data_IF_328015050841
#
_entry.id   IF_328015050841
#
_cell.length_a   1.000
_cell.length_b   1.000
_cell.length_c   1.000
_cell.angle_alpha   90.00
_cell.angle_beta   90.00
_cell.angle_gamma   90.00
#
_symmetry.space_group_name_H-M   'P 1'
#
loop_
_entity.id
_entity.type
_entity.pdbx_description
1 polymer ?
#
# COMPACT_ATOMS: atom_id res chain seq x y z
N UNK A 1 -3.53 24.73 15.99
CA UNK A 1 -3.51 23.44 15.91
C UNK A 1 -2.20 22.65 16.41
N UNK A 2 -1.82 22.31 17.07
CA UNK A 2 -0.29 21.55 17.19
C UNK A 2 0.12 20.54 15.94
N UNK A 3 1.70 20.69 15.48
CA UNK A 3 2.01 20.22 14.46
C UNK A 3 1.91 18.53 14.52
N UNK A 4 1.72 17.87 15.87
CA UNK A 4 1.41 16.87 15.92
C UNK A 4 0.61 16.25 15.29
N UNK A 5 -0.72 16.90 15.92
CA UNK A 5 -2.15 16.20 15.43
C UNK A 5 -2.11 16.39 13.67
N UNK A 6 -1.44 17.30 13.40
CA UNK A 6 -1.22 17.51 12.24
C UNK A 6 -0.95 16.45 11.07
N UNK A 7 -0.22 16.21 11.64
CA UNK A 7 0.14 14.60 11.36
C UNK A 7 -0.23 13.38 10.96
N UNK A 8 -1.01 13.25 12.82
CA UNK A 8 -1.56 12.39 12.44
C UNK A 8 -3.26 12.41 12.00
N UNK A 9 -3.65 13.55 11.69
CA UNK A 9 -4.64 13.65 10.88
C UNK A 9 -4.39 13.43 9.45
N UNK A 10 -3.27 13.53 8.39
CA UNK A 10 -3.25 13.38 7.51
C UNK A 10 -2.23 11.64 7.39
N UNK A 11 -2.30 11.24 8.14
CA UNK A 11 -1.95 10.07 8.38
C UNK A 11 -3.47 9.31 8.41
N UNK A 12 -4.45 9.51 9.39
CA UNK A 12 -5.79 9.02 9.61
C UNK A 12 -6.34 8.72 8.60
N UNK A 13 -6.44 9.80 7.42
CA UNK A 13 -7.03 10.31 6.80
C UNK A 13 -6.35 9.43 5.45
N UNK A 14 -5.55 9.28 5.01
CA UNK A 14 -4.85 8.86 4.35
C UNK A 14 -4.89 7.07 4.50
N UNK A 15 -4.56 6.67 5.63
CA UNK A 15 -5.01 4.96 6.03
C UNK A 15 -6.54 4.89 5.69
N UNK A 16 -7.39 5.92 6.09
CA UNK A 16 -8.61 5.49 5.73
C UNK A 16 -9.10 5.46 4.49
N UNK A 17 -8.88 6.53 4.01
CA UNK A 17 -8.45 6.06 1.98
C UNK A 17 -8.41 5.34 1.61
N UNK A 18 -7.36 4.67 2.09
CA UNK A 18 -6.68 3.24 1.51
C UNK A 18 -7.09 2.23 2.22
N UNK A 19 -7.67 1.72 3.19
CA UNK A 19 -8.92 0.91 4.04
C UNK A 19 -10.08 0.71 3.01
N UNK A 20 -10.67 2.33 3.24
CA UNK A 20 -11.79 2.00 2.25
C UNK A 20 -11.71 1.77 0.84
N UNK A 21 -10.44 2.04 0.21
CA UNK A 21 -10.47 1.82 -1.10
C UNK A 21 -10.61 -0.06 -1.48
N UNK A 22 -9.70 -0.76 -0.49
CA UNK A 22 -9.38 -2.32 -0.72
C UNK A 22 -10.87 -2.74 -0.78
N UNK A 23 -11.47 -2.72 0.57
CA UNK A 23 -12.85 -2.95 0.88
C UNK A 23 -13.65 -2.08 -0.25
N UNK A 24 -14.08 -1.35 -0.91
CA UNK A 24 -15.01 -0.86 -1.64
C UNK A 24 -14.66 -1.38 -3.20
N UNK A 25 -13.70 -1.64 -3.27
CA UNK A 25 -13.02 -2.62 -4.85
C UNK A 25 -13.47 -3.48 -4.58
N UNK A 26 -13.43 -4.51 -3.23
CA UNK A 26 -13.58 -6.05 -3.85
C UNK A 26 -15.11 -6.24 -3.60
N UNK A 27 -16.12 -5.21 -3.49
CA UNK A 27 -17.62 -5.09 -3.69
C UNK A 27 -17.70 -5.02 -4.82
N UNK A 28 -16.96 -4.42 -6.07
CA UNK A 28 -17.44 -4.20 -6.70
C UNK A 28 -16.68 -5.11 -7.81
N UNK A 29 -16.06 -5.98 -7.74
CA UNK A 29 -15.33 -7.18 -8.52
C UNK A 29 -16.31 -7.69 -9.28
N UNK A 30 -17.40 -8.19 -8.33
CA UNK A 30 -18.60 -8.61 -9.67
C UNK A 30 -19.08 -8.35 -10.69
N UNK A 31 -19.23 -7.14 -10.41
CA UNK A 31 -20.00 -6.08 -11.50
C UNK A 31 -18.46 -5.64 -12.22
N UNK A 32 -17.12 -5.56 -11.98
CA UNK A 32 -16.45 -5.43 -12.70
C UNK A 32 -16.02 -6.54 -13.96
N UNK A 33 -16.26 -7.57 -12.82
CA UNK A 33 -16.38 -8.80 -14.21
C UNK A 33 -17.00 -8.85 -14.97
N UNK A 34 -18.01 -8.45 -14.77
CA UNK A 34 -19.40 -8.52 -16.01
C UNK A 34 -19.14 -7.63 -16.86
N UNK A 35 -18.96 -6.38 -16.61
CA UNK A 35 -18.59 -5.20 -17.50
C UNK A 35 -17.21 -5.61 -18.41
N UNK A 36 -15.74 -6.27 -17.67
CA UNK A 36 -14.75 -6.74 -18.43
C UNK A 36 -15.06 -7.60 -19.14
N UNK A 37 -15.98 -8.39 -19.00
CA UNK A 37 -16.06 -9.85 -19.56
C UNK A 37 -15.45 -10.86 -19.23
N UNK A 38 -14.77 -10.43 -18.17
CA UNK A 38 -13.62 -11.72 -17.79
C UNK A 38 -14.15 -12.75 -16.53
N UNK A 39 -13.02 -13.64 -16.52
CA UNK A 39 -13.23 -14.80 -15.63
C UNK A 39 -13.41 -14.39 -13.70
N UNK A 40 -14.53 -14.83 -13.07
CA UNK A 40 -14.43 -14.87 -11.82
C UNK A 40 -13.02 -14.62 -11.06
N UNK A 41 -12.03 -15.59 -11.84
CA UNK A 41 -10.59 -15.80 -11.37
C UNK A 41 -9.32 -14.73 -11.70
N UNK A 42 -9.46 -14.35 -13.34
CA UNK A 42 -8.69 -12.85 -13.77
C UNK A 42 -9.28 -11.79 -12.65
N UNK A 43 -10.88 -11.66 -11.97
CA UNK A 43 -11.17 -10.17 -11.90
C UNK A 43 -10.11 -10.39 -10.47
N UNK A 44 -9.66 -10.84 -9.67
CA UNK A 44 -9.18 -11.31 -8.39
C UNK A 44 -7.90 -10.19 -8.73
N UNK A 45 -7.07 -10.69 -9.69
CA UNK A 45 -5.99 -9.58 -10.08
C UNK A 45 -5.81 -7.96 -9.88
N UNK A 46 -7.77 -7.52 -10.20
CA UNK A 46 -7.81 -6.45 -9.73
C UNK A 46 -7.35 -5.78 -7.74
N UNK A 47 -7.55 -7.03 -6.87
CA UNK A 47 -7.19 -6.75 -6.14
C UNK A 47 -5.46 -6.69 -5.69
N UNK A 48 -5.27 -7.93 -6.26
CA UNK A 48 -4.06 -8.94 -5.89
C UNK A 48 -2.79 -7.79 -6.95
N UNK A 49 -3.11 -7.05 -7.80
CA UNK A 49 -2.03 -5.79 -8.64
C UNK A 49 -1.79 -4.52 -7.15
N UNK A 50 -2.89 -4.03 -6.90
CA UNK A 50 -3.03 -3.10 -5.49
C UNK A 50 -2.02 -3.29 -4.65
N UNK A 51 -2.13 -4.59 -3.93
CA UNK A 51 -1.82 -4.83 -2.76
C UNK A 51 -0.50 -5.85 -3.30
N UNK A 52 0.29 -6.15 -4.52
CA UNK A 52 1.39 -6.35 -5.16
C UNK A 52 2.21 -4.70 -4.92
N UNK A 53 1.94 -3.78 -5.55
CA UNK A 53 2.34 -2.49 -5.85
C UNK A 53 2.61 -2.04 -4.76
N UNK A 54 1.16 -1.89 -3.35
CA UNK A 54 1.53 -1.47 -1.89
C UNK A 54 2.75 -2.21 -1.19
N UNK A 55 2.78 -3.35 -1.42
CA UNK A 55 3.69 -4.54 -0.79
C UNK A 55 5.54 -4.28 -1.44
N UNK A 56 5.80 -3.78 -2.60
CA UNK A 56 6.28 -3.54 -3.58
C UNK A 56 7.24 -2.39 -2.83
N UNK A 57 6.28 -1.43 -2.31
CA UNK A 57 6.76 0.03 -2.59
C UNK A 57 7.53 0.05 -0.80
N UNK A 58 6.60 -0.83 0.12
CA UNK A 58 6.71 -0.35 1.65
C UNK A 58 8.50 -0.94 1.98
N UNK A 59 8.93 -1.48 1.14
CA UNK A 59 10.56 -1.33 1.48
C UNK A 59 11.58 -0.23 1.04
N UNK A 60 11.06 0.55 0.03
CA UNK A 60 11.84 1.51 -0.36
C UNK A 60 11.85 3.23 0.32
N UNK A 61 10.29 3.06 0.89
CA UNK A 61 9.58 4.14 1.80
C UNK A 61 11.10 5.01 2.43
N UNK A 62 11.69 4.14 3.41
CA UNK A 62 12.90 4.53 3.99
C UNK A 62 13.60 5.51 3.29
N UNK A 63 13.93 4.97 2.44
CA UNK A 63 15.25 5.22 1.25
C UNK A 63 14.60 6.63 0.49
N UNK A 64 13.41 6.28 0.36
CA UNK A 64 12.81 7.72 -0.35
C UNK A 64 12.17 8.63 0.07
N UNK A 65 11.90 8.76 1.33
CA UNK A 65 11.98 9.37 2.47
C UNK A 65 13.08 10.09 2.82
N UNK A 66 14.09 9.68 2.66
CA UNK A 66 15.53 10.45 3.54
C UNK A 66 16.12 11.11 1.47
N UNK A 67 15.85 10.11 0.72
CA UNK A 67 16.05 11.18 -0.23
C UNK A 67 15.33 12.34 -1.27
N UNK A 68 13.94 11.90 -0.75
CA UNK A 68 13.15 13.29 -1.55
C UNK A 68 12.54 14.48 -0.15
N UNK A 69 12.88 13.74 0.79
CA UNK A 69 12.12 14.39 2.17
C UNK A 69 10.44 13.55 2.01
N UNK A 70 10.18 14.02 3.11
CA UNK A 70 8.74 13.58 3.50
C UNK A 70 7.74 14.49 3.15
N UNK A 71 7.81 15.60 3.41
CA UNK A 71 6.83 16.20 2.31
C UNK A 71 6.58 16.07 1.19
N UNK A 72 7.66 16.24 0.18
CA UNK A 72 7.39 16.10 -1.18
C UNK A 72 6.86 14.59 -1.48
N UNK A 73 7.43 13.71 -0.48
CA UNK A 73 7.21 12.11 -0.33
C UNK A 73 5.38 11.72 -0.46
N UNK A 74 4.65 12.60 0.68
CA UNK A 74 3.61 12.22 0.90
C UNK A 74 2.43 12.93 0.06
N UNK A 75 2.76 14.18 -0.31
CA UNK A 75 2.02 14.81 -1.81
C UNK A 75 2.00 14.16 -2.40
N UNK A 76 3.44 13.96 -3.19
CA UNK A 76 3.48 13.29 -4.42
C UNK A 76 2.46 12.00 -4.74
N UNK A 77 2.92 10.86 -3.22
CA UNK A 77 2.08 9.67 -3.06
C UNK A 77 0.51 10.23 -3.46
N UNK A 78 0.42 10.73 -2.61
CA UNK A 78 -0.84 11.02 -2.64
C UNK A 78 -1.96 11.72 -3.92
N UNK A 79 -0.74 12.66 -4.59
CA UNK A 79 -1.65 13.03 -6.19
C UNK A 79 -1.60 11.82 -7.04
N UNK A 80 -0.32 10.92 -7.34
CA UNK A 80 0.05 9.78 -7.74
C UNK A 80 -1.12 9.00 -7.23
N UNK A 81 -2.09 8.74 -6.17
CA UNK A 81 -2.74 8.06 -5.69
C UNK A 81 -4.07 8.13 -6.29
N UNK A 82 -4.73 9.68 -6.41
CA UNK A 82 -6.10 10.16 -6.76
C UNK A 82 -5.59 9.94 -8.08
N UNK A 83 -4.48 10.63 -9.11
CA UNK A 83 -4.78 10.13 -11.03
C UNK A 83 -5.06 8.72 -10.75
N UNK A 84 -4.13 7.43 -10.38
CA UNK A 84 -4.45 6.37 -10.35
C UNK A 84 -5.83 5.61 -10.40
N UNK A 85 -6.43 6.57 -9.12
CA UNK A 85 -8.12 5.91 -8.52
C UNK A 85 -8.99 6.74 -9.98
N UNK A 86 -8.33 7.87 -10.34
CA UNK A 86 -9.42 8.59 -11.66
C UNK A 86 -8.87 7.30 -12.76
N UNK A 87 -7.83 7.12 -12.98
CA UNK A 87 -7.51 6.30 -14.21
C UNK A 87 -8.16 4.85 -14.20
N UNK A 88 -8.23 4.30 -12.78
CA UNK A 88 -9.22 3.16 -12.74
C UNK A 88 -10.28 3.33 -13.07
N UNK A 89 -11.27 4.01 -12.37
CA UNK A 89 -12.64 4.89 -12.62
C UNK A 89 -13.02 4.85 -14.46
N UNK A 90 -11.72 5.43 -15.05
CA UNK A 90 -11.93 5.67 -16.63
C UNK A 90 -11.63 4.19 -17.41
N UNK A 91 -10.91 3.35 -17.03
CA UNK A 91 -10.33 2.71 -17.23
C UNK A 91 -11.43 1.33 -18.46
N UNK A 92 -11.10 1.06 -19.95
CA UNK A 92 -11.77 0.60 -20.90
C UNK A 92 -11.31 -1.26 -20.93
N UNK A 93 -10.23 -1.28 -20.31
CA UNK A 93 -9.61 -2.70 -20.97
C UNK A 93 -9.22 -3.02 -19.49
N UNK A 94 -9.29 -4.49 -18.95
CA UNK A 94 -8.83 -5.52 -17.94
C UNK A 94 -7.59 -5.48 -17.75
N UNK A 95 -6.63 -5.06 -18.66
CA UNK A 95 -5.29 -4.59 -18.48
C UNK A 95 -4.93 -3.47 -17.90
N UNK A 96 -5.48 -2.04 -18.68
CA UNK A 96 -5.47 -0.72 -17.98
C UNK A 96 -5.88 -0.80 -16.32
N UNK A 97 -7.14 -1.27 -16.06
CA UNK A 97 -7.89 -1.63 -15.10
C UNK A 97 -6.57 -1.83 -13.87
N UNK A 98 -5.88 -3.39 -13.86
CA UNK A 98 -4.75 -3.78 -13.53
C UNK A 98 -3.44 -2.98 -13.21
N UNK A 99 -2.94 -2.38 -14.50
CA UNK A 99 -1.69 -1.61 -14.49
C UNK A 99 -2.01 -0.16 -13.25
N UNK A 100 -3.73 0.42 -13.55
CA UNK A 100 -3.63 1.56 -12.75
C UNK A 100 -4.01 1.42 -11.43
N UNK A 101 -4.18 0.08 -11.36
CA UNK A 101 -4.51 -0.40 -9.31
C UNK A 101 -2.80 -0.91 -9.06
N UNK A 102 -1.95 -1.42 -9.61
CA UNK A 102 -0.57 -1.36 -9.61
C UNK A 102 0.19 -0.12 -9.34
N UNK A 103 -0.17 1.06 -9.94
CA UNK A 103 0.46 1.93 -9.67
C UNK A 103 -0.19 2.72 -8.20
N UNK A 104 -1.26 2.77 -8.32
CA UNK A 104 -2.41 3.34 -7.38
C UNK A 104 -1.81 2.54 -5.84
N UNK A 105 -1.37 1.24 -6.17
CA UNK A 105 -0.79 0.58 -4.59
C UNK A 105 0.58 0.83 -4.71
N UNK A 106 1.40 1.41 -5.43
CA UNK A 106 2.93 2.04 -5.16
C UNK A 106 2.62 2.93 -4.21
N UNK A 107 1.50 3.79 -4.65
CA UNK A 107 1.13 5.88 -4.24
C UNK A 107 0.82 5.44 -2.99
N UNK A 108 -0.54 4.46 -2.74
CA UNK A 108 -0.95 4.60 -1.62
C UNK A 108 0.08 3.53 -0.01
N UNK A 109 1.13 2.57 -0.62
CA UNK A 109 2.04 1.79 0.47
C UNK A 109 2.75 3.13 0.77
N UNK A 110 3.28 3.94 -0.09
CA UNK A 110 3.97 4.92 0.68
C UNK A 110 3.60 5.94 1.97
N UNK A 111 2.21 6.11 1.92
CA UNK A 111 1.69 6.54 3.32
C UNK A 111 1.57 6.34 4.10
N UNK A 112 1.69 4.92 4.61
CA UNK A 112 1.13 4.16 6.20
C UNK A 112 2.29 4.01 6.49
N UNK A 113 3.89 3.69 6.23
CA UNK A 113 4.91 3.46 6.59
C UNK A 113 5.25 4.70 6.95
N UNK A 114 5.37 6.05 6.32
CA UNK A 114 5.93 7.29 6.62
C UNK A 114 5.03 8.23 7.54
N UNK A 115 4.15 7.72 7.46
CA UNK A 115 2.73 8.44 8.03
C UNK A 115 3.14 8.19 9.32
N UNK A 116 2.78 6.52 9.90
CA UNK A 116 2.88 6.11 11.17
C UNK A 116 4.36 6.08 11.57
N UNK A 117 5.39 6.21 11.02
CA UNK A 117 6.64 6.46 11.67
C UNK A 117 6.41 8.31 12.00
N UNK A 118 6.33 9.28 10.99
CA UNK A 118 6.13 10.06 11.95
C UNK A 118 5.50 10.50 13.07
N UNK A 119 4.21 9.86 12.94
CA UNK A 119 3.11 9.97 14.09
C UNK A 119 3.58 9.89 15.09
N UNK A 120 4.23 8.07 15.34
CA UNK A 120 5.04 7.71 16.49
C UNK A 120 5.91 8.40 16.90
N UNK A 121 6.57 9.14 16.34
CA UNK A 121 8.04 10.12 16.33
C UNK A 121 7.37 11.13 17.47
N UNK A 122 6.35 11.71 17.10
CA UNK A 122 5.67 12.79 17.90
C UNK A 122 5.00 12.79 19.16
N UNK A 123 4.06 11.03 19.02
CA UNK A 123 3.39 10.84 20.47
C UNK A 123 4.23 9.44 20.86
N UNK A 124 4.70 9.94 22.17
CA UNK A 124 5.46 8.95 23.08
C UNK A 124 4.64 8.72 24.19
N UNK A 125 4.77 7.33 24.68
CA UNK A 125 4.66 7.05 26.21
C UNK A 125 2.64 6.44 25.80
N UNK A 126 1.78 7.41 26.88
CA UNK A 126 0.48 6.90 26.69
C UNK A 126 -0.42 7.44 25.85
N UNK A 127 0.44 8.78 25.34
CA UNK A 127 -0.60 9.05 23.80
C UNK A 127 -0.48 8.89 22.55
N UNK A 128 0.98 7.93 22.94
CA UNK A 128 0.81 6.46 21.56
C UNK A 128 0.27 5.54 21.50
N UNK A 129 -0.30 4.83 22.86
CA UNK A 129 -2.07 4.59 23.13
C UNK A 129 -2.88 4.94 22.68
N UNK A 130 -3.32 5.63 22.97
CA UNK A 130 -4.48 6.60 21.87
C UNK A 130 -4.35 6.57 20.25
N UNK A 131 -3.09 7.52 19.85
CA UNK A 131 -3.00 7.16 18.65
C UNK A 131 -3.07 5.93 17.98
N UNK A 132 -2.68 4.75 18.54
CA UNK A 132 -2.94 3.51 18.09
C UNK A 132 -4.23 2.93 18.38
N UNK A 133 -4.84 2.98 19.22
CA UNK A 133 -6.78 2.88 18.98
C UNK A 133 -7.61 3.75 18.44
N UNK A 134 -6.62 5.13 17.75
CA UNK A 134 -7.14 5.88 16.50
C UNK A 134 -6.77 4.62 15.33
N UNK A 135 -6.10 3.98 15.46
CA UNK A 135 -5.47 3.61 14.31
C UNK A 135 -6.34 2.46 13.81
N UNK A 136 -6.62 1.63 15.22
CA UNK A 136 -7.57 0.33 14.65
C UNK A 136 -8.69 0.58 14.70
N UNK A 137 -9.34 1.91 15.16
CA UNK A 137 -10.93 2.30 15.10
C UNK A 137 -10.96 2.31 13.91
N UNK A 138 -10.16 3.42 12.68
CA UNK A 138 -9.78 3.46 11.31
C UNK A 138 -9.70 1.81 10.74
N UNK A 139 -9.18 1.20 11.12
CA UNK A 139 -8.76 -0.52 10.44
C UNK A 139 -10.08 -1.04 10.61
N UNK A 140 -11.04 -1.05 11.49
CA UNK A 140 -12.23 -1.53 11.92
C UNK A 140 -13.43 -1.09 11.00
N UNK A 141 -13.63 0.44 11.13
CA UNK A 141 -14.32 1.06 10.44
C UNK A 141 -14.46 1.37 9.19
N UNK A 142 -13.73 1.49 8.27
CA UNK A 142 -13.74 1.31 6.99
C UNK A 142 -13.93 -0.42 6.48
N UNK A 143 -13.46 -1.08 7.24
CA UNK A 143 -14.25 -2.43 6.87
C UNK A 143 -15.65 -2.49 6.86
N UNK A 144 -16.23 -1.73 8.12
CA UNK A 144 -17.78 -1.76 8.05
C UNK A 144 -18.40 -1.75 7.90
N UNK A 145 -18.32 -0.23 7.06
CA UNK A 145 -19.01 0.86 6.41
C UNK A 145 -18.51 0.38 4.92
N UNK A 146 -17.76 0.20 4.09
CA UNK A 146 -17.15 -0.40 2.68
C UNK A 146 -18.56 -1.13 1.98
N UNK A 147 -19.00 -2.33 2.44
CA UNK A 147 -19.81 -3.05 2.17
C UNK A 147 -21.25 -2.21 1.43
N UNK A 148 -21.13 -1.59 2.77
CA UNK A 148 -22.99 -0.69 2.41
C UNK A 148 -22.70 0.55 2.10
N UNK A 149 -21.79 1.45 1.93
CA UNK A 149 -21.56 2.56 1.16
C UNK A 149 -20.85 1.84 -0.59
N UNK A 150 -20.29 1.04 -0.84
CA UNK A 150 -19.39 0.51 -1.48
C UNK A 150 -20.94 -0.37 -2.45
N UNK A 151 -21.58 -1.22 -2.23
CA UNK A 151 -22.57 -1.88 -2.91
C UNK A 151 -23.78 -0.98 -2.86
N UNK A 152 -24.00 0.44 -2.22
CA UNK A 152 -24.94 1.26 -3.02
C UNK A 152 -24.59 1.94 -3.75
N UNK A 153 -23.48 2.47 -3.85
CA UNK A 153 -22.89 3.32 -4.92
C UNK A 153 -22.58 2.01 -6.53
N UNK A 154 -22.53 0.73 -6.59
CA UNK A 154 -22.02 0.09 -6.94
C UNK A 154 -23.60 -0.22 -8.49
N UNK A 155 -25.10 -0.43 -7.36
CA UNK A 155 -26.01 -0.66 -7.52
C UNK A 155 -27.02 0.59 -7.97
N UNK A 156 -26.75 1.73 -7.18
CA UNK A 156 -27.27 3.35 -7.67
C UNK A 156 -26.75 3.68 -9.12
N UNK A 157 -25.68 3.61 -9.36
CA UNK A 157 -24.73 4.19 -10.23
C UNK A 157 -23.84 3.60 -11.77
N UNK A 158 -22.94 3.12 -10.71
CA UNK A 158 -21.71 2.34 -11.45
C UNK A 158 -20.39 1.84 -10.41
N UNK A 159 -19.77 0.58 -11.04
CA UNK A 159 -18.72 0.49 -10.16
C UNK A 159 -17.37 1.50 -10.37
N UNK A 160 -17.27 2.49 -11.10
CA UNK A 160 -16.48 3.26 -11.72
C UNK A 160 -16.30 4.45 -10.77
N UNK A 161 -18.03 4.70 -9.71
CA UNK A 161 -17.83 5.72 -9.05
C UNK A 161 -17.51 5.20 -7.19
N UNK A 162 -16.90 3.92 -7.04
CA UNK A 162 -16.26 3.37 -6.00
C UNK A 162 -14.98 3.87 -6.34
N UNK A 163 -14.79 3.99 -7.47
CA UNK A 163 -12.91 4.10 -7.29
C UNK A 163 -13.02 6.28 -7.47
N UNK A 164 -14.21 6.97 -8.46
CA UNK A 164 -14.13 8.34 -8.04
C UNK A 164 -14.65 8.65 -6.96
N UNK A 165 -15.11 8.32 -5.95
CA UNK A 165 -14.98 8.96 -4.56
C UNK A 165 -14.09 8.61 -4.17
N UNK A 166 -12.98 8.19 -4.15
CA UNK A 166 -12.12 8.52 -3.68
C UNK A 166 -11.16 9.62 -4.08
N UNK A 167 -11.48 10.17 -4.91
CA UNK A 167 -10.63 10.86 -5.95
C UNK A 167 -10.49 13.11 -4.89
N UNK A 168 -11.85 13.38 -4.34
CA UNK A 168 -11.56 14.08 -3.61
C UNK A 168 -10.85 14.05 -2.20
N UNK A 169 -11.03 12.64 -1.54
CA UNK A 169 -10.41 12.93 -0.29
C UNK A 169 -8.93 12.57 -0.07
N UNK A 170 -8.14 12.06 -1.79
CA UNK A 170 -7.28 11.71 -1.93
C UNK A 170 -6.43 13.21 -2.12
N UNK A 171 -6.72 13.87 -2.87
CA UNK A 171 -6.69 15.05 -3.42
C UNK A 171 -6.91 15.99 -1.91
N UNK A 172 -7.81 15.98 -1.03
CA UNK A 172 -7.62 16.59 0.16
C UNK A 172 -6.18 16.27 1.35
N UNK A 173 -5.97 15.35 1.32
CA UNK A 173 -5.17 14.70 1.96
C UNK A 173 -3.76 15.17 1.16
N UNK A 174 -3.35 15.40 -0.36
CA UNK A 174 -2.33 15.77 -0.67
C UNK A 174 -2.13 17.19 -0.25
N UNK A 175 -3.43 17.65 -0.13
CA UNK A 175 -3.19 19.07 -0.42
C UNK A 175 -3.34 19.46 2.10
N UNK A 176 -3.72 18.74 2.39
CA UNK A 176 -3.12 18.80 3.98
C UNK A 176 -1.84 18.71 4.18
N UNK A 177 -1.25 17.54 3.61
CA UNK A 177 0.32 17.40 3.45
C UNK A 177 1.13 17.89 2.80
N UNK A 178 0.41 19.24 1.93
CA UNK A 178 1.62 20.37 1.63
C UNK A 178 1.39 21.44 2.45
N UNK A 179 0.28 21.48 3.05
CA UNK A 179 0.43 22.86 4.03
C UNK A 179 0.71 22.17 5.70
N UNK A 180 0.61 21.07 5.75
CA UNK A 180 0.98 21.01 7.39
C UNK A 180 2.46 20.32 7.10
N UNK A 181 2.54 19.89 6.36
CA UNK A 181 4.10 18.65 6.48
C UNK A 181 5.24 19.56 6.48
N UNK A 182 6.04 20.12 7.40
CA UNK A 182 7.21 20.65 7.41
C UNK A 182 8.54 19.91 6.02
N UNK A 183 9.10 20.51 5.73
CA UNK A 183 10.04 19.78 4.66
C UNK A 183 11.18 19.30 5.73
N UNK A 184 11.58 18.39 5.33
CA UNK A 184 12.97 17.61 5.74
C UNK A 184 13.87 18.08 4.47
N UNK A 185 15.27 18.01 5.43
CA UNK A 185 16.30 17.96 4.65
C UNK A 185 16.27 16.65 3.97
N UNK A 186 16.74 16.73 2.80
CA UNK A 186 16.82 15.65 1.75
C UNK A 186 18.15 15.02 1.94
N UNK A 187 18.58 13.59 2.23
CA UNK A 187 20.17 13.50 2.35
C UNK A 187 21.02 13.12 0.79
N UNK A 188 21.79 13.85 0.35
CA UNK A 188 21.96 13.60 -0.82
C UNK A 188 22.72 11.86 -1.50
N UNK A 189 23.24 11.64 -0.01
CA UNK A 189 24.21 10.73 -0.09
C UNK A 189 24.07 9.03 0.35
N UNK A 190 22.52 8.82 0.35
CA UNK A 190 22.14 7.56 0.57
C UNK A 190 22.45 6.76 -0.65
N UNK A 191 22.92 5.93 -0.76
CA UNK A 191 22.90 4.93 -2.01
C UNK A 191 22.28 3.85 -1.09
N UNK A 192 21.11 3.68 -1.99
CA UNK A 192 19.91 2.41 -1.82
C UNK A 192 20.25 0.91 -2.06
N UNK A 193 20.04 -0.06 -0.83
CA UNK A 193 20.73 -1.25 -1.38
C UNK A 193 19.69 -2.40 -2.41
N UNK A 194 20.19 -1.57 -3.61
CA UNK A 194 19.48 -2.05 -4.92
C UNK A 194 18.99 -3.79 -5.20
N UNK A 195 20.51 -3.85 -4.51
CA UNK A 195 20.28 -5.81 -4.34
C UNK A 195 19.50 -6.57 -3.65
N UNK A 196 19.41 -5.80 -2.61
CA UNK A 196 18.42 -5.77 -1.20
C UNK A 196 17.00 -6.10 -1.83
N UNK A 197 16.82 -4.85 -1.97
CA UNK A 197 15.36 -4.30 -2.38
C UNK A 197 14.61 -5.32 -3.98
N UNK A 198 15.80 -5.61 -4.99
CA UNK A 198 15.18 -6.48 -5.78
C UNK A 198 15.08 -7.82 -4.86
N UNK A 199 15.82 -8.33 -4.41
CA UNK A 199 15.35 -9.66 -3.57
C UNK A 199 14.29 -9.75 -2.97
N UNK A 200 14.16 -8.76 -2.17
CA UNK A 200 12.74 -8.69 -1.38
C UNK A 200 11.61 -8.39 -2.53
N UNK A 201 11.58 -7.67 -3.42
CA UNK A 201 10.95 -7.56 -4.54
C UNK A 201 10.65 -9.02 -4.83
N UNK A 202 10.69 -9.79 -5.34
CA UNK A 202 11.11 -11.05 -5.58
C UNK A 202 10.60 -12.19 -5.12
N UNK A 203 11.11 -12.27 -3.81
CA UNK A 203 10.75 -12.86 -2.73
C UNK A 203 9.22 -12.43 -2.67
N UNK A 204 8.57 -11.39 -2.13
CA UNK A 204 7.32 -10.94 -2.28
C UNK A 204 6.56 -11.25 -3.75
N UNK A 205 6.96 -10.96 -4.51
CA UNK A 205 5.93 -11.43 -5.75
C UNK A 205 5.84 -13.10 -5.88
N UNK A 206 7.17 -13.69 -5.69
CA UNK A 206 6.72 -15.09 -5.88
C UNK A 206 5.78 -15.34 -4.31
N UNK A 207 5.95 -15.23 -3.02
CA UNK A 207 4.85 -15.65 -2.33
C UNK A 207 3.31 -15.16 -2.65
N UNK A 208 2.84 -13.86 -3.01
CA UNK A 208 1.92 -13.80 -3.68
C UNK A 208 1.41 -14.64 -4.76
N UNK A 209 2.19 -14.82 -5.67
CA UNK A 209 1.95 -15.83 -6.65
C UNK A 209 1.77 -17.12 -6.65
N UNK A 210 2.41 -17.40 -5.56
CA UNK A 210 2.26 -19.06 -5.10
C UNK A 210 1.03 -18.98 -3.99
N UNK A 211 0.39 -17.84 -3.25
CA UNK A 211 -1.15 -18.02 -3.02
C UNK A 211 -1.94 -18.05 -3.79
N UNK A 212 -1.44 -17.14 -5.03
CA UNK A 212 -2.48 -17.27 -6.05
C UNK A 212 -2.60 -18.63 -6.93
N UNK A 213 -1.24 -19.34 -7.13
CA UNK A 213 -1.36 -20.59 -7.76
C UNK A 213 -2.27 -21.29 -7.02
N UNK A 214 -1.80 -21.21 -5.51
CA UNK A 214 -2.52 -22.39 -4.63
C UNK A 214 -4.19 -21.90 -4.25
N UNK A 215 -4.62 -20.66 -4.00
CA UNK A 215 -5.67 -20.80 -3.90
C UNK A 215 -7.21 -20.27 -5.02
N UNK A 216 -6.17 -19.55 -5.81
CA UNK A 216 -7.25 -19.12 -7.16
C UNK A 216 -7.23 -20.07 -8.19
N UNK A 217 -6.11 -20.77 -8.61
CA UNK A 217 -6.00 -21.89 -9.72
C UNK A 217 -5.88 -23.17 -9.09
N UNK A 218 -6.04 -23.64 -8.27
CA UNK A 218 -6.06 -24.91 -7.65
C UNK A 218 -5.10 -25.63 -7.38
N UNK A 219 -3.95 -24.92 -8.37
CA UNK A 219 -2.48 -25.84 -9.00
C UNK A 219 -1.13 -26.10 -7.64
N UNK A 220 -1.63 -26.96 -7.04
CA UNK A 220 -0.76 -27.10 -6.05
C UNK A 220 0.56 -27.27 -6.21
N UNK A 221 0.96 -27.90 -7.61
CA UNK A 221 2.38 -28.15 -8.17
C UNK A 221 2.83 -26.53 -8.56
N UNK A 222 2.39 -25.96 -8.77
CA UNK A 222 3.05 -24.01 -9.73
C UNK A 222 2.91 -24.03 -8.37
N UNK A 223 2.59 -23.61 -7.43
CA UNK A 223 2.43 -23.08 -5.97
C UNK A 223 3.51 -23.56 -5.34
N UNK A 224 4.15 -25.43 -5.25
CA UNK A 224 4.98 -25.69 -4.43
C UNK A 224 6.15 -25.27 -5.11
N UNK A 225 6.42 -25.26 -6.95
CA UNK A 225 7.36 -24.79 -7.77
C UNK A 225 7.73 -23.13 -7.61
N UNK A 226 7.01 -22.53 -7.09
CA UNK A 226 7.03 -20.74 -7.12
C UNK A 226 7.57 -20.65 -5.41
N UNK A 227 6.84 -21.86 -4.63
CA UNK A 227 7.34 -21.68 -3.30
C UNK A 227 9.01 -21.46 -2.85
N UNK A 228 9.25 -22.70 -3.88
CA UNK A 228 10.41 -23.15 -3.56
C UNK A 228 11.47 -21.95 -4.29
N UNK A 229 11.01 -21.36 -5.35
CA UNK A 229 11.75 -20.23 -5.97
C UNK A 229 11.86 -18.80 -4.67
N UNK A 230 10.65 -18.96 -3.91
CA UNK A 230 10.63 -17.78 -2.59
C UNK A 230 11.80 -17.79 -1.64
N UNK A 231 11.88 -19.48 -1.53
CA UNK A 231 12.45 -19.55 -0.53
C UNK A 231 14.51 -19.71 -0.49
N UNK A 232 14.19 -19.80 -2.33
CA UNK A 232 15.97 -19.99 -2.57
C UNK A 232 16.15 -18.33 -2.49
N UNK A 233 15.54 -17.29 -3.10
CA UNK A 233 15.67 -16.11 -3.02
C UNK A 233 15.73 -15.49 -1.66
N UNK A 234 15.11 -15.85 -0.72
CA UNK A 234 14.94 -15.57 1.14
C UNK A 234 16.53 -16.37 1.41
N UNK A 235 17.16 -16.91 1.04
CA UNK A 235 18.57 -17.84 1.41
C UNK A 235 19.46 -16.82 0.71
N UNK A 236 19.21 -16.17 -0.63
CA UNK A 236 19.93 -15.20 -1.13
C UNK A 236 19.55 -14.19 -0.20
N UNK A 237 19.07 -13.43 -0.06
CA UNK A 237 18.59 -12.41 0.87
C UNK A 237 19.39 -12.84 1.84
N UNK A 238 19.36 -13.46 2.72
CA UNK A 238 19.89 -13.82 3.65
C UNK A 238 21.46 -13.51 3.77
N UNK A 239 22.07 -14.85 3.05
CA UNK A 239 23.25 -13.84 2.38
C UNK A 239 24.03 -12.41 2.34
N UNK A 240 23.04 -12.01 1.33
CA UNK A 240 23.27 -10.76 0.94
C UNK A 240 23.34 -9.71 2.32
N UNK A 241 22.43 -9.98 3.13
CA UNK A 241 21.82 -9.14 4.12
C UNK A 241 23.30 -9.01 5.37
N UNK A 242 24.05 -10.12 5.23
CA UNK A 242 25.41 -10.52 5.85
C UNK A 242 26.53 -9.69 5.48
N UNK A 243 26.43 -9.42 4.22
CA UNK A 243 27.97 -8.51 3.80
C UNK A 243 27.20 -7.30 3.41
N UNK A 244 26.25 -6.29 3.65
CA UNK A 244 25.04 -4.99 3.18
C UNK A 244 25.79 -4.45 4.51
N UNK A 245 26.62 -3.22 4.17
CA UNK A 245 26.71 -2.44 5.51
C UNK A 245 25.18 -1.46 5.45
N UNK A 246 24.30 -1.59 4.67
CA UNK A 246 22.77 -1.09 5.48
C UNK A 246 21.76 -1.96 4.45
N UNK A 247 21.62 -2.99 4.93
CA UNK A 247 20.69 -3.51 4.67
C UNK A 247 18.86 -3.08 4.57
N UNK A 248 18.18 -3.14 3.28
CA UNK A 248 16.65 -2.70 3.45
C UNK A 248 16.41 -3.26 4.85
N UNK A 249 16.02 -4.60 5.16
CA UNK A 249 15.36 -5.19 6.08
C UNK A 249 16.68 -5.60 7.25
N UNK A 250 16.56 -5.30 8.77
CA UNK A 250 17.55 -4.94 9.45
C UNK A 250 17.16 -6.66 10.21
N UNK A 251 17.65 -7.47 10.01
CA UNK A 251 16.90 -8.81 10.50
C UNK A 251 17.74 -9.37 12.04
N UNK A 252 18.13 -8.09 12.45
CA UNK A 252 19.01 -8.41 13.64
C UNK A 252 18.14 -7.57 14.77
N UNK A 253 17.13 -7.00 14.09
CA UNK A 253 16.08 -6.24 15.21
C UNK A 253 14.82 -7.43 15.36
N UNK A 254 14.79 -8.80 14.73
CA UNK A 254 14.14 -9.47 15.00
C UNK A 254 14.46 -10.85 16.62
N UNK A 255 15.91 -10.86 16.34
CA UNK A 255 16.84 -11.37 17.46
C UNK A 255 16.94 -10.66 18.82
N UNK A 256 16.15 -9.07 18.72
CA UNK A 256 15.85 -8.56 19.85
C UNK A 256 14.33 -8.25 20.42
N UNK A 257 14.01 -8.99 19.90
CA UNK A 257 12.06 -9.17 20.27
C UNK A 257 12.47 -9.89 21.67
N UNK A 258 12.28 -9.75 23.13
CA UNK A 258 11.86 -10.32 23.98
C UNK A 258 10.60 -9.89 24.10
N UNK A 259 9.85 -11.42 23.67
CA UNK A 259 8.53 -11.23 23.96
C UNK A 259 7.91 -11.29 25.45
#
# INVERSE_FOLDING_TARGET
MSYRYQIAIIFLLGFFIDCINIFMSAIALPAIAADMKVSIVSITWVSNSYILGLTLIIPLSHWLSQRFGVRVLMVSSMLIFSASVALVGYSHSFFELILWRFIQGLSGGLLIPIGQALTFQYFQGHERSKVSTLIMAVALIAPAISPTIGGFIVDAVSWRWVFYSNVPFSLLTAFLAFIWVKESKSQENIIPDLKGILLISIIIVSGLCALSAYGEYHSTQLALVISFFAALFSLLYYRHYKQSLSPVINLNLLKNIKL
#
